data_IF_917349302787
#
_entry.id   IF_917349302787
#
_cell.length_a   1.000
_cell.length_b   1.000
_cell.length_c   1.000
_cell.angle_alpha   90.00
_cell.angle_beta   90.00
_cell.angle_gamma   90.00
#
_symmetry.space_group_name_H-M   'P 1'
#
loop_
_entity.id
_entity.type
_entity.pdbx_description
1 polymer ?
#
# COMPACT_ATOMS: atom_id res chain seq x y z
N UNK A 1 7.67 11.31 28.74
CA UNK A 1 8.17 10.17 28.79
C UNK A 1 8.09 9.48 29.74
N UNK A 2 8.05 9.58 31.14
CA UNK A 2 8.21 9.12 32.34
C UNK A 2 7.02 8.03 32.80
N UNK A 3 5.80 8.65 32.14
CA UNK A 3 4.01 8.42 32.47
C UNK A 3 4.23 7.07 31.03
N UNK A 4 4.96 6.95 30.15
CA UNK A 4 4.56 5.97 29.32
C UNK A 4 5.64 4.72 30.25
N UNK A 5 6.17 4.76 30.57
CA UNK A 5 7.64 4.20 31.13
C UNK A 5 6.74 3.48 32.50
N UNK A 6 6.02 3.72 32.81
CA UNK A 6 4.86 3.20 34.03
C UNK A 6 3.85 2.23 33.75
N UNK A 7 3.75 2.28 32.12
CA UNK A 7 2.74 1.22 31.50
C UNK A 7 3.49 -0.11 31.23
N UNK A 8 2.65 -1.26 30.97
CA UNK A 8 3.34 -2.26 30.92
C UNK A 8 3.47 -2.52 29.45
N UNK A 9 3.86 -3.42 28.59
CA UNK A 9 4.10 -3.44 27.69
C UNK A 9 2.98 -3.53 26.55
N UNK A 10 2.27 -4.21 27.33
CA UNK A 10 0.63 -4.32 26.70
C UNK A 10 -0.11 -2.49 26.50
N UNK A 11 0.15 -1.96 27.56
CA UNK A 11 -0.86 -0.92 27.50
C UNK A 11 0.09 0.34 26.84
N UNK A 12 1.08 0.03 26.13
CA UNK A 12 2.10 0.70 25.71
C UNK A 12 1.81 0.22 23.98
N UNK A 13 1.88 -0.90 24.01
CA UNK A 13 1.13 -1.02 22.13
C UNK A 13 -0.28 -0.84 22.27
N UNK A 14 -1.13 -0.56 23.67
CA UNK A 14 -2.70 -0.04 22.88
C UNK A 14 -2.38 1.28 23.05
N UNK A 15 -1.73 1.74 23.69
CA UNK A 15 -1.94 3.46 23.66
C UNK A 15 -0.97 3.73 22.36
N UNK A 16 -0.27 2.97 21.70
CA UNK A 16 0.01 3.36 20.35
C UNK A 16 -0.54 3.23 19.30
N UNK A 17 -1.63 1.97 19.40
CA UNK A 17 -2.85 1.64 18.67
C UNK A 17 -3.80 2.87 17.98
N UNK A 18 -4.20 3.24 19.98
CA UNK A 18 -4.57 4.32 19.59
C UNK A 18 -5.00 5.67 19.55
N UNK A 19 -3.28 6.09 19.62
CA UNK A 19 -2.46 7.26 18.68
C UNK A 19 -2.50 7.12 17.54
N UNK A 20 -2.11 6.12 16.83
CA UNK A 20 -2.16 5.73 15.69
C UNK A 20 -3.49 5.85 14.74
N UNK A 21 -4.78 5.42 14.92
CA UNK A 21 -6.03 5.47 15.00
C UNK A 21 -6.40 7.18 14.98
N UNK A 22 -6.54 7.65 16.00
CA UNK A 22 -6.57 9.32 15.94
C UNK A 22 -5.39 9.94 14.99
N UNK A 23 -4.50 9.97 14.60
CA UNK A 23 -3.46 10.12 13.55
C UNK A 23 -4.15 10.29 12.70
N UNK A 24 -4.62 8.81 12.03
CA UNK A 24 -5.21 8.61 10.89
C UNK A 24 -6.23 9.54 10.42
N UNK A 25 -7.15 9.56 11.81
CA UNK A 25 -8.00 10.36 10.99
C UNK A 25 -8.37 11.63 11.36
N UNK A 26 -7.13 12.32 11.81
CA UNK A 26 -6.78 13.60 11.96
C UNK A 26 -6.31 14.02 10.10
N UNK A 27 -5.60 12.57 9.68
CA UNK A 27 -5.02 13.13 8.48
C UNK A 27 -5.89 13.69 7.37
N UNK A 28 -5.46 14.87 6.66
CA UNK A 28 -6.84 14.48 5.67
C UNK A 28 -7.23 13.16 4.77
N UNK A 29 -8.22 13.07 4.74
CA UNK A 29 -8.65 12.21 3.87
C UNK A 29 -7.68 12.32 2.23
N UNK A 30 -7.01 11.31 1.65
CA UNK A 30 -6.29 11.11 0.53
C UNK A 30 -7.08 11.49 -0.21
N UNK A 31 -7.10 12.22 -1.57
CA UNK A 31 -8.08 12.35 -2.45
C UNK A 31 -8.11 11.27 -2.95
N UNK A 32 -9.96 10.70 -3.21
CA UNK A 32 -9.61 9.61 -3.77
C UNK A 32 -9.08 9.58 -5.47
N UNK A 33 -8.04 8.87 -5.62
CA UNK A 33 -7.26 8.75 -6.80
C UNK A 33 -7.77 8.06 -7.54
N UNK A 34 -7.85 8.62 -9.17
CA UNK A 34 -8.38 7.96 -10.04
C UNK A 34 -7.69 7.28 -10.71
N UNK A 35 -8.35 5.94 -10.72
CA UNK A 35 -7.82 4.92 -11.71
C UNK A 35 -7.29 5.55 -13.06
N UNK A 36 -7.68 6.56 -13.61
CA UNK A 36 -7.21 6.97 -14.70
C UNK A 36 -5.75 8.08 -14.28
N UNK A 37 -5.55 8.33 -13.45
CA UNK A 37 -4.07 9.00 -13.33
C UNK A 37 -3.05 7.76 -13.54
N UNK A 38 -3.10 6.15 -13.84
CA UNK A 38 -2.20 5.69 -14.35
C UNK A 38 -2.35 5.55 -15.90
N UNK A 39 -3.37 6.21 -16.81
CA UNK A 39 -3.25 5.72 -17.88
C UNK A 39 -2.01 5.90 -18.50
N UNK A 40 -1.31 5.18 -19.52
CA UNK A 40 -0.57 5.35 -20.24
C UNK A 40 0.90 5.38 -19.69
N UNK A 41 1.28 5.75 -18.05
CA UNK A 41 2.51 5.06 -17.55
C UNK A 41 3.47 3.88 -17.54
N UNK A 42 2.56 2.63 -17.80
CA UNK A 42 2.97 1.54 -18.24
C UNK A 42 3.69 1.86 -19.92
N UNK A 43 3.26 2.68 -20.54
CA UNK A 43 3.78 2.60 -22.70
C UNK A 43 4.81 2.56 -22.49
N UNK A 44 5.80 3.56 -21.80
CA UNK A 44 7.43 3.46 -21.97
C UNK A 44 7.98 1.90 -21.63
N UNK A 45 7.50 1.63 -20.79
CA UNK A 45 7.63 -0.23 -20.51
C UNK A 45 7.86 -1.22 -21.17
N UNK A 46 6.28 -1.14 -21.74
CA UNK A 46 6.02 -2.30 -22.78
C UNK A 46 6.57 -1.50 -24.28
N UNK A 47 7.60 -0.99 -23.98
CA UNK A 47 8.15 -0.11 -25.60
C UNK A 47 9.08 -1.33 -26.11
N UNK A 48 8.99 -2.69 -27.18
CA UNK A 48 9.67 -3.82 -27.60
C UNK A 48 9.51 -4.75 -26.73
N UNK A 49 8.42 -4.76 -25.94
CA UNK A 49 7.81 -6.04 -25.72
C UNK A 49 6.53 -6.55 -26.24
N UNK A 50 6.73 -7.69 -26.69
CA UNK A 50 5.32 -8.20 -27.45
C UNK A 50 4.40 -8.10 -26.31
N UNK A 51 2.98 -7.46 -25.64
CA UNK A 51 2.59 -7.71 -25.00
C UNK A 51 2.11 -9.16 -24.47
N UNK A 52 1.34 -9.66 -26.25
CA UNK A 52 0.95 -11.09 -26.11
C UNK A 52 2.02 -12.01 -25.80
N UNK A 53 3.16 -12.28 -26.06
CA UNK A 53 4.00 -13.11 -25.48
C UNK A 53 4.17 -13.44 -24.15
N UNK A 54 4.92 -12.24 -23.38
CA UNK A 54 4.64 -12.01 -21.97
C UNK A 54 3.49 -12.29 -21.50
N UNK A 55 1.93 -12.05 -21.71
CA UNK A 55 0.95 -12.59 -20.80
C UNK A 55 1.01 -14.00 -21.24
N UNK A 56 1.20 -14.57 -22.15
CA UNK A 56 1.38 -16.14 -22.70
C UNK A 56 1.97 -16.68 -21.75
N UNK A 57 3.67 -16.13 -21.42
CA UNK A 57 4.23 -16.81 -20.64
C UNK A 57 3.91 -16.73 -19.09
N UNK A 58 3.57 -15.42 -18.56
CA UNK A 58 2.68 -15.20 -17.19
C UNK A 58 1.66 -16.65 -16.92
N UNK A 59 0.87 -16.69 -18.30
CA UNK A 59 -0.08 -17.83 -17.80
C UNK A 59 0.00 -19.31 -17.86
N UNK A 60 1.26 -19.55 -18.62
CA UNK A 60 1.86 -20.98 -18.43
C UNK A 60 2.20 -21.04 -17.23
N UNK A 61 3.04 -20.36 -16.30
CA UNK A 61 3.75 -20.15 -15.03
C UNK A 61 2.41 -20.24 -14.29
N UNK A 62 1.48 -20.25 -14.79
CA UNK A 62 0.03 -20.54 -13.14
C UNK A 62 -0.90 -21.53 -13.48
N UNK A 63 -0.88 -21.89 -15.01
CA UNK A 63 -1.15 -23.17 -15.11
C UNK A 63 -0.59 -24.31 -14.79
N UNK A 64 0.02 -24.68 -13.56
CA UNK A 64 0.97 -25.62 -12.86
C UNK A 64 -0.24 -26.77 -12.87
#
# INVERSE_FOLDING_TARGET
MSEIRRLTPQEQLDLLEEIAALLRAALPMQPTRSILELKGLGAPIWRGVRAQDYVGQERAAWDG
#
